data_IF_178980415699
#
_entry.id   IF_178980415699
#
_cell.length_a   1.000
_cell.length_b   1.000
_cell.length_c   1.000
_cell.angle_alpha   90.00
_cell.angle_beta   90.00
_cell.angle_gamma   90.00
#
_symmetry.space_group_name_H-M   'P 1'
#
loop_
_entity.id
_entity.type
_entity.pdbx_description
1 polymer ?
#
# COMPACT_ATOMS: atom_id res chain seq x y z
N UNK A 1 -40.82 0.60 17.72
CA UNK A 1 -39.54 0.70 16.59
C UNK A 1 -39.37 2.65 16.51
N UNK A 2 -38.48 3.02 17.35
CA UNK A 2 -37.94 4.75 17.41
C UNK A 2 -37.45 4.94 16.31
N UNK A 3 -37.42 6.41 16.19
CA UNK A 3 -36.75 7.09 14.89
C UNK A 3 -35.14 6.57 15.28
N UNK A 4 -34.77 6.36 16.75
CA UNK A 4 -33.01 6.15 17.38
C UNK A 4 -32.92 4.67 17.38
N UNK A 5 -33.91 3.86 16.88
CA UNK A 5 -33.98 2.38 16.76
C UNK A 5 -33.73 1.99 14.89
N UNK A 6 -34.16 3.51 14.24
CA UNK A 6 -33.73 3.11 12.75
C UNK A 6 -32.33 3.86 12.72
N UNK A 7 -32.00 5.03 13.47
CA UNK A 7 -30.35 5.47 12.92
C UNK A 7 -29.66 4.86 13.35
N UNK A 8 -29.98 3.62 14.45
CA UNK A 8 -28.83 3.01 15.05
C UNK A 8 -28.93 1.79 13.73
N UNK A 9 -29.80 1.18 13.36
CA UNK A 9 -29.64 0.00 12.19
C UNK A 9 -29.31 0.44 10.68
N UNK A 10 -29.44 1.61 10.80
CA UNK A 10 -28.49 2.55 9.77
C UNK A 10 -27.12 2.26 9.27
N UNK A 11 -26.90 2.79 10.92
CA UNK A 11 -25.65 2.98 10.99
C UNK A 11 -24.85 1.89 10.85
N UNK A 12 -25.39 0.44 11.12
CA UNK A 12 -25.04 -0.71 11.96
C UNK A 12 -24.88 -1.24 10.03
N UNK A 13 -25.80 -1.30 8.90
CA UNK A 13 -25.93 -1.73 7.77
C UNK A 13 -24.82 -0.81 7.41
N UNK A 14 -24.81 0.48 6.78
CA UNK A 14 -22.97 1.44 6.12
C UNK A 14 -22.27 0.64 6.78
N UNK A 15 -22.14 0.25 8.22
CA UNK A 15 -20.76 -0.02 8.53
C UNK A 15 -20.37 -1.60 7.91
N UNK A 16 -21.68 -2.03 8.17
CA UNK A 16 -21.01 -4.12 7.60
C UNK A 16 -20.87 -3.59 5.84
N UNK A 17 -21.70 -2.82 5.08
CA UNK A 17 -21.43 -2.78 3.43
C UNK A 17 -20.28 -2.05 3.32
N UNK A 18 -19.97 -1.05 4.25
CA UNK A 18 -18.20 -0.17 4.05
C UNK A 18 -17.51 -1.41 3.89
N UNK A 19 -17.42 -2.19 4.94
CA UNK A 19 -16.45 -3.26 5.68
C UNK A 19 -16.66 -4.18 4.22
N UNK A 20 -17.79 -4.19 3.58
CA UNK A 20 -17.88 -5.13 2.33
C UNK A 20 -16.53 -4.82 1.42
N UNK A 21 -17.26 -3.58 1.05
CA UNK A 21 -16.59 -2.81 -0.43
C UNK A 21 -14.75 -2.90 -0.16
N UNK A 22 -14.61 -2.65 1.28
CA UNK A 22 -13.65 -2.51 1.58
C UNK A 22 -12.46 -3.64 1.39
N UNK A 23 -13.34 -4.93 1.57
CA UNK A 23 -12.52 -6.10 1.81
C UNK A 23 -12.67 -6.57 0.11
N UNK A 24 -13.51 -6.42 -0.84
CA UNK A 24 -13.53 -6.45 -2.07
C UNK A 24 -12.22 -5.89 -2.49
N UNK A 25 -12.03 -4.52 -2.34
CA UNK A 25 -11.42 -3.34 -2.88
C UNK A 25 -9.57 -3.79 -1.92
N UNK A 26 -9.78 -4.45 -0.72
CA UNK A 26 -8.53 -4.56 -0.58
C UNK A 26 -7.77 -6.09 -1.30
N UNK A 27 -8.79 -6.62 -1.98
CA UNK A 27 -8.51 -7.76 -2.62
C UNK A 27 -7.55 -8.42 -3.96
N UNK A 28 -7.59 -6.45 -4.07
CA UNK A 28 -7.32 -6.51 -5.69
C UNK A 28 -5.52 -5.78 -5.33
N UNK A 29 -5.25 -5.84 -3.97
CA UNK A 29 -3.67 -5.39 -3.46
C UNK A 29 -2.60 -6.57 -3.42
N UNK A 30 -2.11 -6.56 -5.00
CA UNK A 30 -1.34 -7.70 -5.54
C UNK A 30 -0.51 -7.18 -5.91
N UNK A 31 0.98 -7.84 -6.30
CA UNK A 31 1.84 -7.79 -7.64
C UNK A 31 3.12 -6.99 -6.88
N UNK A 32 2.88 -5.40 -8.15
CA UNK A 32 3.99 -4.47 -7.73
C UNK A 32 3.23 -3.38 -7.93
N UNK A 33 4.22 -2.98 -5.31
CA UNK A 33 3.77 -1.91 -5.27
C UNK A 33 4.73 -0.29 -5.30
N UNK A 34 4.70 0.54 -6.17
CA UNK A 34 6.05 1.58 -6.12
C UNK A 34 5.30 2.85 -5.21
N UNK A 35 6.05 2.82 -4.62
CA UNK A 35 5.91 4.26 -3.88
C UNK A 35 6.85 5.15 -4.62
N UNK A 36 6.20 6.46 -5.06
CA UNK A 36 6.26 7.60 -5.43
C UNK A 36 6.77 9.05 -4.47
N UNK A 37 7.97 8.69 -4.58
CA UNK A 37 8.76 9.44 -3.86
C UNK A 37 9.57 11.05 -4.16
N UNK A 38 9.31 12.35 -4.55
CA UNK A 38 9.67 13.37 -4.86
C UNK A 38 11.19 13.08 -4.06
N UNK A 39 11.57 13.04 -3.21
CA UNK A 39 12.93 13.41 -2.64
C UNK A 39 13.62 12.52 -3.56
N UNK A 40 13.39 10.85 -3.45
CA UNK A 40 14.16 9.95 -3.84
C UNK A 40 13.82 10.22 -5.70
N UNK A 41 12.74 10.75 -6.38
CA UNK A 41 13.10 11.35 -7.74
C UNK A 41 14.13 12.53 -7.68
N UNK A 42 14.28 13.06 -7.28
CA UNK A 42 15.19 14.39 -6.96
C UNK A 42 14.54 15.42 -8.28
N UNK A 43 15.53 15.77 -9.00
CA UNK A 43 15.24 16.41 -10.15
C UNK A 43 14.36 15.50 -11.94
N UNK A 44 14.30 14.58 -11.82
CA UNK A 44 13.59 13.81 -12.29
C UNK A 44 11.89 13.40 -12.31
N UNK A 45 11.21 13.63 -13.74
CA UNK A 45 9.86 13.68 -14.02
C UNK A 45 9.39 12.03 -13.35
N UNK A 46 8.16 12.74 -11.76
CA UNK A 46 7.85 11.93 -10.93
C UNK A 46 6.99 10.96 -11.85
N UNK A 47 6.02 11.97 -12.50
CA UNK A 47 4.73 11.30 -13.31
C UNK A 47 5.26 10.28 -14.37
N UNK A 48 6.09 10.93 -14.94
CA UNK A 48 6.94 9.63 -15.72
C UNK A 48 7.67 8.51 -15.30
N UNK A 49 8.31 8.58 -14.59
CA UNK A 49 8.52 7.55 -14.05
C UNK A 49 7.66 6.70 -13.20
N UNK A 50 6.71 7.09 -12.87
CA UNK A 50 5.96 6.49 -12.69
C UNK A 50 4.85 5.51 -13.41
N UNK A 51 4.40 6.76 -14.48
CA UNK A 51 3.92 6.47 -15.79
C UNK A 51 4.83 4.83 -16.13
N UNK A 52 6.05 5.06 -16.51
CA UNK A 52 7.23 3.96 -16.95
C UNK A 52 6.85 2.49 -15.80
N UNK A 53 6.44 2.75 -14.68
CA UNK A 53 6.47 1.62 -13.77
C UNK A 53 5.26 1.14 -13.83
N UNK A 54 3.95 1.76 -14.32
CA UNK A 54 2.52 1.20 -14.90
C UNK A 54 2.75 0.57 -15.79
N UNK A 55 3.44 0.93 -16.83
CA UNK A 55 3.59 0.10 -17.99
C UNK A 55 4.32 -1.18 -17.92
N UNK A 56 4.77 -1.10 -17.22
CA UNK A 56 5.81 -2.55 -17.01
C UNK A 56 5.33 -3.38 -15.82
N UNK A 57 4.20 -2.66 -15.60
CA UNK A 57 2.86 -3.32 -14.79
C UNK A 57 2.46 -3.45 -13.48
N UNK A 58 3.42 -2.73 -12.92
CA UNK A 58 2.60 -1.71 -11.61
C UNK A 58 1.42 -1.84 -11.52
N UNK A 59 0.83 -2.49 -9.81
CA UNK A 59 -0.88 -2.67 -9.51
C UNK A 59 -1.27 -1.93 -8.23
N UNK A 60 -0.06 -1.34 -7.96
CA UNK A 60 -0.24 -0.28 -6.73
C UNK A 60 0.91 1.48 -6.73
N UNK A 61 0.15 2.41 -6.70
CA UNK A 61 0.94 3.22 -6.48
C UNK A 61 0.99 4.05 -5.01
N UNK A 62 2.58 4.32 -4.32
CA UNK A 62 2.14 5.31 -3.53
C UNK A 62 2.64 6.45 -3.41
N UNK A 63 1.77 8.35 -2.98
CA UNK A 63 2.20 8.87 -3.28
C UNK A 63 2.76 9.25 -1.82
N UNK A 64 4.25 9.27 -1.72
CA UNK A 64 4.71 10.07 -0.13
C UNK A 64 5.36 10.94 -0.53
N UNK A 65 4.95 11.87 -0.04
CA UNK A 65 5.69 13.33 -0.44
C UNK A 65 5.32 14.01 1.38
N UNK A 66 6.66 14.20 1.94
CA UNK A 66 6.99 14.04 3.10
C UNK A 66 6.73 15.78 3.39
N UNK A 67 7.39 16.39 1.86
CA UNK A 67 7.83 17.60 2.10
C UNK A 67 6.99 19.09 1.89
N UNK A 68 6.32 18.98 0.54
CA UNK A 68 5.78 19.58 0.28
C UNK A 68 4.39 19.98 0.49
N UNK A 69 3.89 21.45 0.39
CA UNK A 69 2.43 21.09 1.37
C UNK A 69 1.35 20.76 0.32
N UNK A 70 0.23 20.37 0.37
CA UNK A 70 -1.09 19.42 0.42
C UNK A 70 -1.42 19.96 -0.62
N UNK A 71 -1.51 21.82 -1.40
CA UNK A 71 -2.19 22.49 -2.15
C UNK A 71 -0.93 21.85 -3.35
N UNK A 72 -0.03 21.73 -3.33
CA UNK A 72 1.37 21.16 -4.21
C UNK A 72 1.09 20.01 -4.72
N UNK A 73 0.95 19.07 -3.45
CA UNK A 73 0.55 17.48 -3.67
C UNK A 73 -0.25 17.47 -4.12
N UNK A 74 -1.44 17.95 -4.22
CA UNK A 74 -3.07 17.84 -4.70
C UNK A 74 -3.33 17.35 -6.39
N UNK A 75 -2.34 18.72 -7.04
CA UNK A 75 -2.72 18.31 -8.78
C UNK A 75 -1.62 17.31 -9.17
N UNK A 76 -0.47 16.39 -8.65
CA UNK A 76 0.14 15.26 -8.60
C UNK A 76 -0.64 14.40 -8.41
N UNK A 77 -1.10 14.08 -7.21
CA UNK A 77 -2.05 13.07 -6.45
C UNK A 77 -3.59 13.01 -7.55
N UNK A 78 -4.04 13.82 -8.49
CA UNK A 78 -5.01 13.76 -8.88
C UNK A 78 -4.60 13.09 -10.07
N UNK A 79 -3.51 13.46 -11.21
CA UNK A 79 -2.68 12.67 -12.37
C UNK A 79 -2.21 11.39 -11.64
N UNK A 80 -1.75 11.18 -10.68
CA UNK A 80 -1.44 9.50 -10.41
C UNK A 80 -2.54 8.66 -9.94
N UNK A 81 -3.49 9.23 -9.52
CA UNK A 81 -4.47 8.59 -9.44
C UNK A 81 -5.35 8.33 -11.08
N UNK A 82 -5.07 9.76 -11.87
CA UNK A 82 -5.92 9.35 -12.86
C UNK A 82 -5.28 7.92 -14.01
N UNK A 83 -3.68 8.28 -13.80
CA UNK A 83 -2.86 7.10 -14.65
C UNK A 83 -3.30 5.82 -13.59
N UNK A 84 -3.40 5.40 -12.48
CA UNK A 84 -3.43 4.23 -12.19
C UNK A 84 -4.58 3.60 -12.28
N UNK A 85 -5.79 4.62 -12.51
CA UNK A 85 -7.37 3.96 -12.62
C UNK A 85 -7.11 3.69 -14.25
N UNK A 86 -6.38 3.97 -15.50
CA UNK A 86 -6.14 3.90 -16.54
C UNK A 86 -5.39 2.35 -16.64
N UNK A 87 -4.70 1.96 -15.90
CA UNK A 87 -3.94 0.86 -15.72
C UNK A 87 -4.00 -0.23 -15.00
N UNK A 88 -5.44 0.08 -14.41
CA UNK A 88 -5.90 -1.19 -13.28
C UNK A 88 -5.40 -0.92 -12.00
N UNK A 89 -4.91 -0.25 -11.19
CA UNK A 89 -3.69 -0.03 -10.09
C UNK A 89 -4.40 0.64 -9.34
N UNK A 90 -4.33 0.44 -8.09
CA UNK A 90 -4.66 1.09 -7.03
C UNK A 90 -3.59 2.79 -6.62
N UNK A 91 -4.46 3.52 -6.30
CA UNK A 91 -3.48 4.84 -5.51
C UNK A 91 -3.50 4.92 -4.12
N UNK A 92 -2.47 5.04 -3.27
CA UNK A 92 -2.45 5.31 -2.23
C UNK A 92 -1.68 6.62 -1.74
N UNK A 93 -2.14 7.32 -0.88
CA UNK A 93 -1.90 9.02 -0.53
C UNK A 93 -1.16 8.27 1.78
N UNK A 94 0.35 9.25 1.15
CA UNK A 94 1.12 8.82 3.11
C UNK A 94 0.00 9.40 3.56
N UNK A 95 -0.13 8.93 4.86
CA UNK A 95 -0.56 9.76 6.34
C UNK A 95 -2.05 10.69 5.76
N UNK A 96 -2.52 11.64 4.85
CA UNK A 96 -3.20 12.72 4.68
C UNK A 96 -4.62 11.96 3.91
N UNK A 97 -5.31 11.99 4.81
CA UNK A 97 -6.69 11.04 4.17
C UNK A 97 -7.93 12.34 3.65
N UNK A 98 -7.76 13.56 4.19
CA UNK A 98 -7.95 14.82 3.25
C UNK A 98 -7.41 14.70 2.05
N UNK A 99 -6.40 14.49 1.57
CA UNK A 99 -5.58 14.78 0.23
C UNK A 99 -6.25 13.12 -0.36
N UNK A 100 -6.59 12.34 -0.15
CA UNK A 100 -6.73 10.58 -0.27
C UNK A 100 -7.95 10.92 -0.77
N UNK A 101 -8.88 12.10 -0.11
CA UNK A 101 -10.26 12.28 -0.30
C UNK A 101 -10.27 12.99 -1.73
N UNK A 102 -9.97 14.05 -1.25
CA UNK A 102 -9.68 15.29 -2.45
C UNK A 102 -9.27 14.67 -4.33
N UNK A 103 -8.16 13.87 -3.82
CA UNK A 103 -7.53 13.14 -5.45
C UNK A 103 -8.56 12.29 -5.88
N UNK A 104 -9.45 11.58 -4.76
CA UNK A 104 -10.11 10.29 -5.08
C UNK A 104 -9.54 9.01 -5.19
N UNK A 105 -8.48 9.04 -4.39
CA UNK A 105 -7.31 8.20 -3.98
C UNK A 105 -7.98 6.73 -3.76
N UNK A 106 -7.38 5.55 -3.85
CA UNK A 106 -8.36 4.57 -3.46
C UNK A 106 -7.94 3.99 -1.77
N UNK A 107 -7.17 5.05 -1.03
CA UNK A 107 -6.64 4.63 -0.04
C UNK A 107 -5.41 5.48 1.08
N UNK A 108 -5.59 5.06 1.84
CA UNK A 108 -4.22 5.54 2.92
C UNK A 108 -3.40 4.72 3.15
N UNK A 109 -2.58 5.32 3.64
CA UNK A 109 -0.92 4.54 4.55
C UNK A 109 -0.48 5.24 5.45
N UNK A 110 -0.90 4.63 6.72
CA UNK A 110 -0.51 5.09 7.56
C UNK A 110 0.76 4.68 8.93
N UNK A 111 1.73 5.16 9.19
CA UNK A 111 2.87 4.94 10.33
C UNK A 111 1.89 5.11 11.56
N UNK A 112 2.99 4.21 12.98
CA UNK A 112 2.43 3.87 13.86
C UNK A 112 2.82 5.00 14.64
N UNK A 113 2.32 6.06 14.17
CA UNK A 113 2.65 7.48 15.41
C UNK A 113 1.65 8.51 14.01
N UNK A 114 1.47 8.22 12.97
CA UNK A 114 0.37 8.88 12.31
C UNK A 114 -1.02 9.14 13.23
N UNK A 115 -2.07 9.73 12.06
CA UNK A 115 -3.29 9.58 12.96
C UNK A 115 -3.86 8.28 12.77
N UNK A 116 -4.40 7.57 14.01
CA UNK A 116 -5.17 6.62 13.97
C UNK A 116 -6.08 6.06 13.02
N UNK A 117 -6.05 4.91 13.01
CA UNK A 117 -7.16 4.17 11.72
C UNK A 117 -8.60 4.76 12.27
N UNK A 118 -8.83 5.07 13.34
CA UNK A 118 -10.46 5.17 13.87
C UNK A 118 -10.69 6.53 13.10
N UNK A 119 -9.70 7.34 13.77
CA UNK A 119 -9.91 8.79 13.55
C UNK A 119 -9.85 9.04 11.70
N UNK A 120 -8.73 8.50 10.91
CA UNK A 120 -8.73 8.50 9.35
C UNK A 120 -10.11 8.20 8.80
N UNK A 121 -10.63 7.08 9.25
CA UNK A 121 -11.70 6.63 9.12
C UNK A 121 -13.42 7.37 8.90
N UNK A 122 -13.12 8.62 9.61
CA UNK A 122 -13.97 9.66 10.05
C UNK A 122 -13.97 10.51 8.83
N UNK A 123 -12.68 10.68 8.29
CA UNK A 123 -12.45 11.51 7.33
C UNK A 123 -12.56 10.70 5.75
N UNK A 124 -12.19 9.71 5.73
CA UNK A 124 -12.40 9.13 4.56
C UNK A 124 -13.67 8.52 3.68
N UNK A 125 -13.90 8.18 2.58
CA UNK A 125 -15.11 7.35 1.82
C UNK A 125 -15.20 6.11 2.46
N UNK A 126 -15.99 5.33 2.41
CA UNK A 126 -16.57 3.99 2.83
C UNK A 126 -15.74 3.31 2.05
N UNK A 127 -15.83 3.34 0.67
CA UNK A 127 -14.45 2.24 0.02
C UNK A 127 -13.34 2.33 0.34
N UNK A 128 -12.73 3.61 0.65
CA UNK A 128 -11.31 3.71 0.88
C UNK A 128 -10.32 3.06 1.77
N UNK A 129 -9.30 2.73 1.50
CA UNK A 129 -8.29 1.87 2.47
C UNK A 129 -7.94 1.81 3.06
N UNK A 130 -7.46 1.74 4.76
CA UNK A 130 -6.25 2.10 5.44
C UNK A 130 -5.77 0.91 5.40
N UNK A 131 -3.88 1.37 4.94
CA UNK A 131 -2.68 0.59 5.27
C UNK A 131 -1.64 0.41 6.63
N UNK A 132 -1.42 -0.15 7.52
CA UNK A 132 -0.88 0.03 8.52
C UNK A 132 0.72 -0.54 8.11
N UNK A 133 1.79 0.43 8.51
CA UNK A 133 3.17 -0.22 8.83
C UNK A 133 3.32 -0.68 10.17
N UNK A 134 4.32 -2.37 9.60
CA UNK A 134 4.22 -3.34 10.93
C UNK A 134 5.78 -3.76 10.91
N UNK A 135 6.69 -3.43 12.09
CA UNK A 135 7.70 -4.23 12.05
C UNK A 135 7.75 -5.97 13.05
N UNK A 136 6.67 -5.93 13.60
CA UNK A 136 6.81 -7.04 14.68
C UNK A 136 5.51 -7.65 14.69
N UNK A 137 5.64 -9.07 15.13
CA UNK A 137 4.11 -9.44 14.97
C UNK A 137 2.78 -9.25 15.98
N UNK A 138 3.43 -8.51 17.00
CA UNK A 138 2.55 -7.74 18.05
C UNK A 138 1.50 -6.44 17.25
N UNK A 139 2.23 -5.90 16.60
CA UNK A 139 1.79 -4.61 15.66
C UNK A 139 1.20 -5.31 14.66
N UNK A 140 1.35 -5.91 14.13
CA UNK A 140 0.75 -6.67 12.76
C UNK A 140 -1.24 -7.01 13.95
N UNK A 141 -0.91 -7.80 14.69
CA UNK A 141 -2.01 -8.21 15.57
C UNK A 141 -2.85 -7.38 16.50
N UNK A 142 -2.26 -6.19 16.86
CA UNK A 142 -2.75 -4.97 16.90
C UNK A 142 -3.38 -4.06 15.63
N UNK A 143 -2.18 -4.05 14.52
CA UNK A 143 -3.23 -3.31 13.35
C UNK A 143 -4.75 -4.13 12.73
N UNK A 144 -4.64 -5.45 13.23
CA UNK A 144 -5.68 -5.93 12.42
C UNK A 144 -6.72 -5.94 13.29
N UNK A 145 -6.90 -5.64 14.99
CA UNK A 145 -7.55 -5.33 15.93
C UNK A 145 -8.84 -3.91 15.61
N UNK A 146 -8.03 -3.26 15.22
CA UNK A 146 -8.28 -1.75 15.07
C UNK A 146 -8.70 -1.72 13.48
N UNK A 147 -8.95 -3.13 13.13
CA UNK A 147 -9.31 -2.84 11.31
C UNK A 147 -8.85 -2.13 10.35
N UNK A 148 -7.50 -2.26 10.33
CA UNK A 148 -6.76 -2.01 8.41
C UNK A 148 -7.32 -3.00 7.65
N UNK A 149 -7.34 -2.85 6.33
CA UNK A 149 -7.57 -3.21 5.62
C UNK A 149 -6.22 -4.12 4.85
N UNK A 150 -5.34 -3.67 5.23
CA UNK A 150 -3.96 -4.06 4.32
C UNK A 150 -2.56 -3.60 5.57
N UNK A 151 -1.71 -4.57 5.69
CA UNK A 151 -0.45 -4.86 6.37
C UNK A 151 0.41 -4.84 5.59
N UNK A 152 1.48 -3.70 5.25
CA UNK A 152 2.99 -3.38 5.20
C UNK A 152 3.78 -4.10 5.93
N UNK A 153 4.48 -5.00 5.92
CA UNK A 153 5.36 -5.31 7.10
C UNK A 153 6.77 -5.47 6.12
N UNK A 154 7.65 -4.96 7.06
CA UNK A 154 8.91 -4.42 6.94
C UNK A 154 9.56 -3.39 7.57
N UNK A 155 11.17 -3.34 7.93
CA UNK A 155 11.98 -3.58 6.51
C UNK A 155 12.56 -5.01 6.56
N UNK A 156 12.24 -5.71 5.10
CA UNK A 156 12.70 -6.97 5.00
C UNK A 156 14.14 -7.13 5.08
N UNK A 157 14.88 -6.27 4.48
CA UNK A 157 16.11 -6.39 4.39
C UNK A 157 17.10 -4.93 4.57
N UNK A 158 18.36 -5.00 5.06
CA UNK A 158 18.42 -3.23 5.41
C UNK A 158 18.38 -2.32 4.24
N UNK A 159 18.39 -1.31 4.05
CA UNK A 159 17.45 -0.10 3.30
C UNK A 159 18.69 1.57 3.55
N UNK A 160 18.39 1.83 2.70
CA UNK A 160 19.07 3.95 2.56
C UNK A 160 18.19 4.51 2.90
N UNK A 161 16.89 4.21 1.64
CA UNK A 161 15.27 4.93 2.18
C UNK A 161 14.95 5.48 3.28
N UNK A 162 15.18 4.62 4.35
CA UNK A 162 14.58 5.24 5.92
C UNK A 162 16.23 4.49 6.83
N UNK A 163 16.26 5.27 7.38
CA UNK A 163 17.46 5.40 8.76
C UNK A 163 17.32 4.62 9.93
N UNK A 164 15.84 5.23 10.21
CA UNK A 164 15.08 5.02 11.53
C UNK A 164 13.97 3.57 10.98
N UNK A 165 15.06 2.14 11.10
CA UNK A 165 13.65 1.21 10.29
C UNK A 165 14.34 -0.01 11.98
N UNK A 166 12.94 -0.48 12.38
CA UNK A 166 12.91 -1.50 13.01
C UNK A 166 13.09 -3.03 12.07
N UNK A 167 14.13 -3.47 11.81
CA UNK A 167 13.71 -4.47 10.93
C UNK A 167 12.83 -6.05 11.43
N UNK A 168 11.67 -5.99 10.69
CA UNK A 168 11.07 -7.26 10.78
C UNK A 168 11.81 -8.38 10.16
N UNK A 169 12.50 -8.75 8.66
CA UNK A 169 12.90 -10.02 8.46
C UNK A 169 11.93 -10.56 7.73
N UNK A 170 12.30 -11.80 7.18
CA UNK A 170 11.28 -12.72 6.48
C UNK A 170 10.73 -13.32 7.37
N UNK A 171 11.23 -14.10 8.21
CA UNK A 171 10.77 -14.81 9.28
C UNK A 171 9.30 -13.93 10.08
N UNK A 172 9.36 -12.67 10.11
CA UNK A 172 8.48 -12.04 10.61
C UNK A 172 6.91 -11.93 10.29
N UNK A 173 7.63 -11.71 8.72
CA UNK A 173 6.58 -11.99 7.44
C UNK A 173 6.01 -13.35 7.94
N UNK A 174 6.56 -14.61 7.47
CA UNK A 174 5.77 -15.51 7.61
C UNK A 174 5.39 -15.81 8.96
N UNK A 175 5.60 -15.18 9.95
CA UNK A 175 4.99 -15.39 11.46
C UNK A 175 3.14 -14.25 11.00
N UNK A 176 3.54 -13.55 10.54
CA UNK A 176 2.25 -12.34 10.02
C UNK A 176 1.39 -12.87 9.20
N UNK A 177 1.80 -13.67 8.12
CA UNK A 177 0.88 -14.51 7.52
C UNK A 177 0.14 -15.61 8.04
N UNK A 178 0.72 -16.32 9.25
CA UNK A 178 -0.15 -17.22 10.25
C UNK A 178 -1.16 -16.71 10.76
N UNK A 179 -1.05 -15.06 10.79
CA UNK A 179 -2.08 -14.75 11.76
C UNK A 179 -3.58 -13.79 10.89
N UNK A 180 -3.57 -14.11 9.76
CA UNK A 180 -4.41 -13.07 9.14
C UNK A 180 -4.27 -13.53 7.34
N UNK A 181 -5.68 -12.88 7.50
CA UNK A 181 -6.27 -12.83 5.58
C UNK A 181 -5.94 -12.06 5.05
N UNK A 182 -5.77 -10.76 5.90
CA UNK A 182 -6.04 -9.68 5.26
C UNK A 182 -4.10 -9.65 4.17
N UNK A 183 -4.46 -8.76 3.07
CA UNK A 183 -2.99 -8.41 2.13
C UNK A 183 -2.21 -8.23 2.58
N UNK A 184 -0.99 -8.65 2.50
CA UNK A 184 0.19 -8.49 3.05
C UNK A 184 0.99 -7.66 1.89
N UNK A 185 1.69 -6.34 2.18
CA UNK A 185 2.67 -6.06 1.22
C UNK A 185 4.03 -6.21 2.17
N UNK A 186 4.92 -6.36 1.33
CA UNK A 186 6.40 -6.49 1.86
C UNK A 186 6.87 -5.31 1.43
N UNK A 187 7.94 -5.06 2.61
CA UNK A 187 8.41 -3.29 2.29
C UNK A 187 9.70 -3.05 2.88
N UNK A 188 10.70 -2.87 2.10
CA UNK A 188 12.18 -2.23 2.69
C UNK A 188 13.33 -2.89 2.06
N UNK A 189 14.12 -2.87 1.42
CA UNK A 189 15.64 -3.14 0.92
C UNK A 189 15.22 -4.72 -0.54
N UNK A 190 13.80 -4.44 -0.64
CA UNK A 190 13.30 -5.94 -1.66
C UNK A 190 13.82 -5.57 -2.93
N UNK A 191 14.52 -6.18 -3.96
CA UNK A 191 14.95 -5.95 -5.31
C UNK A 191 14.98 -7.27 -6.09
N UNK A 192 14.83 -7.51 -7.45
CA UNK A 192 14.80 -8.53 -8.05
C UNK A 192 15.76 -9.97 -7.54
N UNK A 193 16.80 -9.75 -6.94
CA UNK A 193 18.05 -11.02 -6.23
C UNK A 193 17.26 -11.89 -5.08
N UNK A 194 15.97 -11.26 -4.42
CA UNK A 194 15.65 -11.66 -3.17
C UNK A 194 13.94 -11.62 -3.19
N UNK A 195 13.26 -10.42 -4.05
CA UNK A 195 11.95 -10.68 -4.17
C UNK A 195 11.21 -12.17 -3.91
N UNK A 196 11.92 -13.07 -4.78
CA UNK A 196 11.23 -14.68 -4.68
C UNK A 196 11.07 -14.85 -3.25
N UNK A 197 12.10 -14.83 -2.54
CA UNK A 197 12.33 -15.47 -0.67
C UNK A 197 11.03 -14.58 -0.07
N UNK A 198 10.28 -13.52 -0.60
CA UNK A 198 9.61 -12.80 -0.14
C UNK A 198 8.62 -13.17 -0.15
N UNK A 199 8.09 -13.30 -1.18
CA UNK A 199 6.54 -13.51 -2.09
C UNK A 199 6.22 -15.33 -1.30
N UNK A 200 7.34 -15.78 -1.26
CA UNK A 200 7.60 -17.17 -0.66
C UNK A 200 6.76 -17.30 0.57
N UNK A 201 7.30 -16.34 1.36
CA UNK A 201 7.18 -15.79 2.84
C UNK A 201 5.78 -15.08 2.73
N UNK A 202 4.77 -15.02 2.30
CA UNK A 202 3.60 -15.08 2.68
C UNK A 202 3.26 -13.82 1.70
N UNK A 203 4.29 -13.05 1.57
CA UNK A 203 3.63 -11.47 0.79
C UNK A 203 2.43 -11.57 -0.35
N UNK A 204 1.82 -10.65 -0.30
CA UNK A 204 1.18 -10.59 -1.59
C UNK A 204 1.30 -9.46 -2.77
N UNK A 205 1.33 -8.46 -2.27
CA UNK A 205 2.44 -7.25 -2.94
C UNK A 205 3.81 -7.39 -2.60
N UNK A 206 4.50 -6.33 -3.21
CA UNK A 206 5.98 -6.10 -2.95
C UNK A 206 6.09 -4.79 -2.96
N UNK A 207 6.46 -4.15 -2.33
CA UNK A 207 6.68 -2.66 -2.15
C UNK A 207 8.10 -2.03 -2.22
N UNK A 208 8.13 -1.19 -3.22
CA UNK A 208 9.61 -0.76 -4.06
C UNK A 208 9.00 0.59 -4.10
N UNK A 209 11.00 1.33 -3.96
CA UNK A 209 10.86 2.85 -4.09
C UNK A 209 12.33 2.91 -5.20
N UNK A 210 13.22 3.15 -4.67
CA UNK A 210 14.60 2.82 -5.65
C UNK A 210 14.75 2.17 -6.09
N UNK A 211 14.39 0.69 -5.95
CA UNK A 211 14.41 -0.02 -6.98
C UNK A 211 14.13 0.14 -8.65
N UNK A 212 12.87 1.03 -8.85
CA UNK A 212 11.82 1.55 -9.95
C UNK A 212 12.43 2.98 -9.79
N UNK A 213 12.57 3.98 -9.05
CA UNK A 213 12.74 5.73 -9.10
C UNK A 213 14.07 5.89 -9.55
N UNK A 214 14.87 4.96 -9.30
CA UNK A 214 16.43 5.36 -9.76
C UNK A 214 17.32 3.81 -10.56
N UNK A 215 15.76 3.27 -11.09
CA UNK A 215 16.70 2.28 -12.68
C UNK A 215 16.77 3.31 -13.56
N UNK A 216 17.73 2.62 -14.56
CA UNK A 216 17.67 3.13 -15.67
C UNK A 216 16.76 3.43 -16.34
N UNK A 217 15.96 2.30 -16.41
CA UNK A 217 15.07 1.84 -17.40
C UNK A 217 14.01 1.58 -16.27
N UNK A 218 13.43 2.12 -15.79
CA UNK A 218 11.98 1.99 -14.98
C UNK A 218 10.72 0.86 -14.96
N UNK A 219 10.73 0.87 -16.80
CA UNK A 219 9.23 0.29 -16.94
C UNK A 219 9.93 -1.24 -17.17
N UNK A 220 11.26 -1.74 -17.53
CA UNK A 220 11.91 -2.97 -17.72
C UNK A 220 12.61 -3.38 -16.62
N UNK A 221 12.83 -2.43 -15.21
CA UNK A 221 12.70 -3.14 -14.08
C UNK A 221 11.61 -3.50 -13.13
N UNK A 222 10.34 -2.52 -13.92
CA UNK A 222 8.77 -2.93 -12.94
C UNK A 222 8.78 -4.25 -13.85
N UNK A 223 8.70 -4.42 -14.96
CA UNK A 223 8.67 -5.81 -15.62
C UNK A 223 9.22 -7.17 -15.11
N UNK A 224 10.92 -6.79 -14.42
CA UNK A 224 11.34 -7.68 -14.19
C UNK A 224 10.66 -8.16 -12.64
N UNK A 225 10.48 -7.43 -12.06
CA UNK A 225 9.62 -7.66 -10.55
C UNK A 225 8.81 -8.08 -10.14
N UNK A 226 7.75 -7.85 -11.86
CA UNK A 226 6.40 -8.18 -11.92
C UNK A 226 6.37 -9.74 -12.06
N UNK A 227 7.46 -9.86 -13.54
CA UNK A 227 7.43 -11.74 -13.54
C UNK A 227 7.99 -12.47 -12.34
N UNK A 228 8.84 -12.07 -11.87
CA UNK A 228 9.00 -12.68 -10.57
C UNK A 228 8.44 -13.00 -9.23
N UNK A 229 7.72 -12.02 -9.02
CA UNK A 229 6.73 -11.40 -8.15
C UNK A 229 5.06 -12.66 -8.57
N UNK A 230 4.96 -12.39 -9.90
CA UNK A 230 3.71 -13.45 -10.78
C UNK A 230 4.13 -14.65 -10.38
N UNK A 231 5.49 -15.28 -10.98
CA UNK A 231 5.72 -16.23 -10.80
C UNK A 231 5.56 -17.44 -9.41
N UNK A 232 6.19 -16.28 -8.27
CA UNK A 232 6.13 -16.82 -6.64
C UNK A 232 4.54 -17.03 -6.49
N UNK A 233 3.53 -15.82 -6.54
CA UNK A 233 2.58 -16.07 -6.18
C UNK A 233 1.66 -17.23 -7.55
N UNK A 234 1.99 -17.23 -8.46
CA UNK A 234 1.62 -18.93 -8.74
C UNK A 234 2.15 -20.02 -8.30
N UNK A 235 3.12 -20.40 -7.67
CA UNK A 235 3.66 -21.30 -6.86
C UNK A 235 3.18 -21.14 -5.69
N UNK A 236 2.81 -20.82 -4.93
CA UNK A 236 2.03 -20.06 -3.72
C UNK A 236 0.44 -20.69 -3.27
N UNK A 237 -0.05 -20.60 -4.93
CA UNK A 237 -1.49 -20.93 -5.12
C UNK A 237 -1.64 -22.71 -4.96
N UNK A 238 -0.74 -23.36 -5.96
CA UNK A 238 -0.49 -24.78 -5.97
C UNK A 238 0.08 -25.48 -4.76
N UNK A 239 0.72 -25.02 -3.89
CA UNK A 239 1.02 -25.66 -2.94
C UNK A 239 0.15 -25.55 -1.44
#
# INVERSE_FOLDING_TARGET
MTEEDWADKATIALAELSALLRKEHAARLRGLYVIADPEIAGSSDLAGLIAAALQGGAKAVQLRDKHSDKGDQLPLAKTLAQMCRHHDALLFINDHADLAVAANADGIHVGQHDLPVEEARKSLLPHQLVGTSNALVDEAHASIGIGADYLAVGAMFPTKTKLNTRPAGVETLRMVRHITDLPIVAIGGINATNVAEVVQAGADAICVTSAILAAEDPEAASAELVEIIEKGLATRREA
#
